data_IF_839539984142
#
_entry.id   IF_839539984142
#
_cell.length_a   1.000
_cell.length_b   1.000
_cell.length_c   1.000
_cell.angle_alpha   90.00
_cell.angle_beta   90.00
_cell.angle_gamma   90.00
#
_symmetry.space_group_name_H-M   'P 1'
#
loop_
_entity.id
_entity.type
_entity.pdbx_description
1 polymer ?
#
# COMPACT_ATOMS: atom_id res chain seq x y z
N UNK A 1 2.10 13.04 2.87
CA UNK A 1 3.05 14.25 2.37
C UNK A 1 3.12 13.79 0.97
N UNK A 2 2.83 12.09 1.09
CA UNK A 2 2.72 11.49 -0.12
C UNK A 2 2.63 12.17 -1.41
N UNK A 3 1.76 13.36 -1.80
CA UNK A 3 1.52 14.21 -3.52
C UNK A 3 2.74 14.98 -3.62
N UNK A 4 3.69 15.21 -2.58
CA UNK A 4 4.64 15.92 -2.12
C UNK A 4 5.86 15.86 -2.91
N UNK A 5 5.79 14.72 -1.81
CA UNK A 5 7.09 13.35 -2.19
C UNK A 5 7.39 12.93 -3.49
N UNK A 6 6.28 12.35 -4.44
CA UNK A 6 6.07 12.12 -5.82
C UNK A 6 6.55 13.14 -6.62
N UNK A 7 5.71 14.55 -6.62
CA UNK A 7 6.28 15.24 -7.36
C UNK A 7 7.68 16.25 -7.07
N UNK A 8 8.26 15.84 -6.06
CA UNK A 8 9.69 16.55 -5.89
C UNK A 8 10.24 15.17 -6.55
N UNK A 9 10.41 14.25 -6.54
CA UNK A 9 11.21 13.30 -7.23
C UNK A 9 10.76 13.30 -8.58
N UNK A 10 9.78 13.99 -9.32
CA UNK A 10 9.24 14.18 -10.59
C UNK A 10 9.84 15.11 -11.20
N UNK A 11 9.97 16.10 -10.41
CA UNK A 11 10.80 17.61 -10.44
C UNK A 11 12.32 17.12 -10.67
N UNK A 12 12.74 16.48 -9.58
CA UNK A 12 14.36 15.64 -9.99
C UNK A 12 14.58 15.74 -11.00
N UNK A 13 13.89 14.44 -11.19
CA UNK A 13 14.01 13.16 -12.62
C UNK A 13 13.98 14.24 -13.54
N UNK A 14 13.19 15.29 -13.84
CA UNK A 14 13.28 16.06 -14.98
C UNK A 14 14.32 17.10 -15.01
N UNK A 15 14.74 18.00 -13.93
CA UNK A 15 15.73 18.34 -14.11
C UNK A 15 17.44 17.30 -14.05
N UNK A 16 17.63 16.03 -13.66
CA UNK A 16 18.63 15.25 -14.08
C UNK A 16 18.56 14.99 -15.76
N UNK A 17 17.08 15.29 -16.21
CA UNK A 17 17.43 14.72 -17.84
C UNK A 17 17.58 15.96 -18.40
N UNK A 18 17.68 17.13 -17.63
CA UNK A 18 17.71 18.65 -18.59
C UNK A 18 18.86 19.27 -18.70
N UNK A 19 19.63 18.34 -16.96
CA UNK A 19 21.13 18.73 -16.88
C UNK A 19 22.30 17.87 -17.96
N UNK A 20 21.72 17.05 -18.88
CA UNK A 20 22.49 16.30 -19.81
C UNK A 20 22.38 17.17 -21.15
N UNK A 21 21.26 17.93 -21.41
CA UNK A 21 21.65 19.04 -22.26
C UNK A 21 21.73 20.40 -22.02
N UNK A 22 22.27 20.51 -20.79
CA UNK A 22 23.34 21.56 -20.46
C UNK A 22 24.84 21.44 -20.35
N UNK A 23 25.75 23.07 -20.25
CA UNK A 23 26.60 22.81 -20.03
C UNK A 23 26.95 22.26 -18.21
N UNK A 24 26.48 21.95 -17.48
CA UNK A 24 26.58 21.64 -15.98
C UNK A 24 27.59 20.74 -16.10
N UNK A 25 28.28 20.73 -14.55
CA UNK A 25 28.84 19.84 -14.35
C UNK A 25 28.40 18.50 -14.23
N UNK A 26 28.99 17.29 -14.73
CA UNK A 26 27.96 16.27 -14.91
C UNK A 26 27.70 15.48 -13.58
N UNK A 27 28.23 15.95 -12.45
CA UNK A 27 28.05 15.47 -10.99
C UNK A 27 27.37 15.87 -10.37
N UNK A 28 26.00 16.93 -11.21
CA UNK A 28 24.98 17.41 -11.06
C UNK A 28 23.54 16.45 -11.38
N UNK A 29 24.19 16.05 -12.43
CA UNK A 29 22.78 14.95 -12.92
C UNK A 29 22.92 13.97 -11.88
N UNK A 30 24.49 13.47 -11.78
CA UNK A 30 24.42 12.05 -10.88
C UNK A 30 23.67 12.51 -9.34
N UNK A 31 23.87 13.79 -8.43
CA UNK A 31 23.31 14.51 -7.72
C UNK A 31 21.72 14.38 -7.44
N UNK A 32 21.34 14.86 -8.83
CA UNK A 32 19.61 14.92 -8.91
C UNK A 32 18.93 13.95 -9.06
N UNK A 33 19.48 12.59 -9.61
CA UNK A 33 18.72 11.22 -9.97
C UNK A 33 19.35 11.02 -8.47
N UNK A 34 20.31 10.47 -7.52
CA UNK A 34 20.07 10.32 -5.65
C UNK A 34 19.27 10.89 -5.15
N UNK A 35 18.72 12.22 -5.53
CA UNK A 35 17.65 12.83 -4.97
C UNK A 35 16.60 12.84 -5.25
N UNK A 36 16.03 12.55 -6.39
CA UNK A 36 15.01 11.79 -6.66
C UNK A 36 14.47 10.59 -6.92
N UNK A 37 15.69 9.68 -5.89
CA UNK A 37 15.79 8.23 -5.65
C UNK A 37 15.42 8.15 -4.04
N UNK A 38 15.99 9.28 -3.94
CA UNK A 38 15.36 9.09 -2.37
C UNK A 38 14.04 10.07 -1.68
N UNK A 39 13.88 10.94 -2.63
CA UNK A 39 12.66 11.17 -2.25
C UNK A 39 11.24 10.24 -2.84
N UNK A 40 11.70 9.04 -4.17
CA UNK A 40 10.37 7.83 -4.27
C UNK A 40 10.47 7.52 -3.33
N UNK A 41 11.41 7.01 -2.55
CA UNK A 41 11.45 5.87 -1.69
C UNK A 41 10.75 6.31 -0.47
N UNK A 42 11.41 7.48 -0.30
CA UNK A 42 10.07 8.31 1.57
C UNK A 42 9.19 8.32 0.95
N UNK A 43 8.09 8.81 -0.47
CA UNK A 43 7.18 8.61 -0.54
C UNK A 43 6.53 7.17 -0.41
N UNK A 44 7.19 6.04 -0.99
CA UNK A 44 6.60 4.94 -0.95
C UNK A 44 6.69 4.17 0.22
N UNK A 45 7.23 4.27 1.27
CA UNK A 45 7.35 4.74 3.07
C UNK A 45 6.29 4.78 3.52
N UNK A 46 5.98 6.41 3.22
CA UNK A 46 4.66 6.89 3.69
C UNK A 46 3.21 6.37 3.16
N UNK A 47 3.37 5.78 1.86
CA UNK A 47 2.29 5.13 1.41
C UNK A 47 2.24 3.62 2.12
N UNK A 48 3.06 3.28 2.29
CA UNK A 48 3.27 1.73 2.84
C UNK A 48 2.39 1.95 4.15
N UNK A 49 3.04 2.78 4.99
CA UNK A 49 2.83 3.06 6.43
C UNK A 49 1.15 3.46 6.48
N UNK A 50 0.80 4.11 5.66
CA UNK A 50 -0.83 4.57 5.47
C UNK A 50 -1.79 3.58 5.00
N UNK A 51 -0.85 2.35 4.56
CA UNK A 51 -2.01 1.11 4.58
C UNK A 51 -1.90 0.57 5.33
N UNK A 52 -1.15 0.14 6.51
CA UNK A 52 -1.35 -0.09 7.69
C UNK A 52 -2.37 -0.36 8.84
N UNK A 53 -2.94 1.62 8.50
CA UNK A 53 -3.72 1.30 9.41
C UNK A 53 -5.27 1.05 9.01
N UNK A 54 -5.57 0.15 7.85
CA UNK A 54 -6.76 -0.35 7.26
C UNK A 54 -7.76 -0.79 8.27
N UNK A 55 -7.69 -1.77 9.23
CA UNK A 55 -7.91 -2.76 9.96
C UNK A 55 -9.34 -3.55 8.87
N UNK A 56 -9.06 -4.61 8.53
CA UNK A 56 -10.39 -4.88 7.75
C UNK A 56 -11.68 -5.09 8.83
N UNK A 57 -12.86 -4.61 8.06
CA UNK A 57 -13.43 -4.53 8.89
C UNK A 57 -14.91 -4.88 8.05
N UNK A 58 -15.68 -5.73 8.59
CA UNK A 58 -17.09 -6.53 7.67
C UNK A 58 -17.76 -5.60 7.26
N UNK A 59 -18.66 -5.35 5.86
CA UNK A 59 -19.75 -5.21 6.12
C UNK A 59 -20.97 -5.59 6.53
N UNK A 60 -22.13 -5.35 6.18
CA UNK A 60 -23.57 -5.49 7.49
C UNK A 60 -23.56 -7.05 6.22
N UNK A 61 -23.96 -7.45 4.98
CA UNK A 61 -23.65 -8.32 4.09
C UNK A 61 -22.49 -9.28 4.04
N UNK A 62 -21.68 -9.00 4.18
CA UNK A 62 -20.00 -9.87 4.33
C UNK A 62 -20.46 -10.60 5.87
N UNK A 63 -20.78 -9.53 6.90
CA UNK A 63 -21.35 -10.64 8.14
C UNK A 63 -22.55 -11.61 8.16
N UNK A 64 -23.52 -11.38 7.46
CA UNK A 64 -24.52 -12.14 7.36
C UNK A 64 -24.45 -13.60 6.59
N UNK A 65 -23.08 -13.08 5.72
CA UNK A 65 -22.73 -14.30 5.03
C UNK A 65 -21.78 -15.16 5.83
N UNK A 66 -20.60 -14.50 6.27
CA UNK A 66 -19.82 -15.40 7.35
C UNK A 66 -20.91 -15.91 8.65
N UNK A 67 -21.86 -15.21 9.07
CA UNK A 67 -22.74 -15.76 9.90
C UNK A 67 -23.37 -16.96 9.29
N UNK A 68 -23.51 -16.71 8.11
CA UNK A 68 -24.72 -18.20 7.41
C UNK A 68 -23.71 -19.09 7.22
N UNK A 69 -22.24 -19.06 7.06
CA UNK A 69 -21.20 -20.52 6.99
C UNK A 69 -21.04 -20.44 8.00
N UNK A 70 -20.67 -19.71 9.54
CA UNK A 70 -20.91 -20.37 10.76
C UNK A 70 -21.89 -21.40 11.15
N UNK A 71 -23.01 -20.82 10.76
CA UNK A 71 -24.55 -21.94 11.25
C UNK A 71 -24.55 -23.14 10.68
N UNK A 72 -23.84 -23.24 9.10
CA UNK A 72 -23.35 -24.36 8.73
C UNK A 72 -22.44 -25.43 8.68
N UNK A 73 -21.19 -24.29 9.98
CA UNK A 73 -20.21 -25.48 10.47
C UNK A 73 -18.93 -24.95 9.79
N UNK A 74 -19.36 -24.30 8.74
CA UNK A 74 -18.38 -23.87 7.42
C UNK A 74 -17.02 -22.61 7.92
N UNK A 75 -16.36 -22.70 9.25
CA UNK A 75 -15.33 -21.64 9.89
C UNK A 75 -14.49 -21.86 8.82
N UNK A 76 -13.55 -23.11 8.32
CA UNK A 76 -12.47 -23.00 7.54
C UNK A 76 -12.60 -22.15 6.03
N UNK A 77 -13.91 -22.41 5.33
CA UNK A 77 -14.25 -21.90 4.42
C UNK A 77 -14.61 -20.37 4.41
N UNK A 78 -15.41 -19.74 5.88
CA UNK A 78 -15.43 -17.88 5.54
C UNK A 78 -14.05 -17.93 5.99
N UNK A 79 -13.23 -18.30 6.37
CA UNK A 79 -11.89 -17.57 6.99
C UNK A 79 -10.88 -17.57 5.27
N UNK A 80 -11.06 -18.30 4.85
CA UNK A 80 -10.80 -18.54 2.79
C UNK A 80 -11.88 -17.25 2.43
N UNK A 81 -13.03 -16.85 2.81
CA UNK A 81 -13.98 -15.96 1.77
C UNK A 81 -13.33 -14.75 2.51
N UNK A 82 -12.80 -14.53 3.82
CA UNK A 82 -12.54 -13.27 3.83
C UNK A 82 -11.16 -13.12 3.41
N UNK A 83 -10.41 -13.85 3.60
CA UNK A 83 -8.88 -13.78 2.54
C UNK A 83 -9.20 -13.06 1.57
N UNK A 84 -10.22 -13.75 0.62
CA UNK A 84 -10.74 -13.50 -0.74
C UNK A 84 -11.02 -11.96 -0.80
N UNK A 85 -11.65 -11.69 0.20
CA UNK A 85 -12.30 -10.27 0.09
C UNK A 85 -11.55 -9.38 0.67
N UNK A 86 -10.49 -9.10 1.64
CA UNK A 86 -9.12 -8.68 2.48
C UNK A 86 -8.17 -9.46 1.91
N UNK A 87 -7.23 -8.84 1.13
CA UNK A 87 -5.79 -9.03 -0.12
C UNK A 87 -4.95 -9.13 1.13
N UNK A 88 -5.18 -8.09 2.28
CA UNK A 88 -4.13 -8.14 2.71
C UNK A 88 -4.32 -8.49 4.17
N UNK A 89 -5.46 -9.05 4.58
CA UNK A 89 -5.44 -10.06 5.78
C UNK A 89 -4.64 -10.87 5.87
N UNK A 90 -4.07 -11.02 7.37
CA UNK A 90 -3.20 -12.67 7.45
C UNK A 90 -4.51 -13.82 7.44
N UNK A 91 -4.44 -15.08 7.88
CA UNK A 91 -4.93 -16.26 7.99
C UNK A 91 -5.73 -15.53 9.30
N UNK A 92 -4.63 -15.25 10.50
CA UNK A 92 -5.41 -14.76 12.00
C UNK A 92 -5.95 -13.83 11.77
N UNK A 93 -6.01 -12.79 11.40
CA UNK A 93 -6.69 -11.73 11.15
C UNK A 93 -7.84 -12.11 10.65
N UNK A 94 -8.02 -12.70 9.43
CA UNK A 94 -9.30 -12.93 8.96
C UNK A 94 -9.83 -14.34 9.89
N UNK A 95 -9.38 -15.14 10.65
CA UNK A 95 -9.80 -15.83 10.85
C UNK A 95 -10.63 -15.23 12.58
N UNK A 96 -10.00 -13.86 13.08
CA UNK A 96 -10.37 -13.00 14.33
C UNK A 96 -11.62 -12.41 13.73
N UNK A 97 -11.79 -12.32 12.53
CA UNK A 97 -13.14 -11.63 11.84
C UNK A 97 -13.88 -12.77 12.01
N UNK A 98 -13.84 -13.93 11.40
CA UNK A 98 -14.78 -14.75 11.47
C UNK A 98 -15.30 -15.33 12.90
N UNK A 99 -14.49 -15.38 13.97
CA UNK A 99 -14.95 -15.29 14.98
C UNK A 99 -15.55 -14.42 15.76
N UNK A 100 -15.52 -12.73 15.65
CA UNK A 100 -15.75 -11.93 16.03
C UNK A 100 -16.99 -11.19 15.19
N UNK A 101 -17.53 -11.81 14.31
CA UNK A 101 -18.74 -12.04 13.57
C UNK A 101 -19.63 -12.78 13.51
#
# INVERSE_FOLDING_TARGET
MRIVSFALAAVFSIVAVVTVYTTLPGWVGTAAIVAAGLFLVLGFYEQYKLREDVAPELDDEQRATVQRMKAEGNFQLAVQQVQLWFRGATAEDAARLVREA
#
